data_IF_327557246754
#
_entry.id   IF_327557246754
#
_cell.length_a   1.000
_cell.length_b   1.000
_cell.length_c   1.000
_cell.angle_alpha   90.00
_cell.angle_beta   90.00
_cell.angle_gamma   90.00
#
_symmetry.space_group_name_H-M   'P 1'
#
loop_
_entity.id
_entity.type
_entity.pdbx_description
1 polymer ?
#
# COMPACT_ATOMS: atom_id res chain seq x y z
N UNK A 1 -16.78 5.83 6.31
CA UNK A 1 -16.36 5.63 5.12
C UNK A 1 -14.84 5.01 4.91
N UNK A 2 -14.54 3.65 4.47
CA UNK A 2 -13.05 3.79 4.67
C UNK A 2 -12.79 3.56 3.42
N UNK A 3 -11.95 3.41 2.51
CA UNK A 3 -11.43 3.24 0.85
C UNK A 3 -10.78 2.48 1.15
N UNK A 4 -10.67 1.25 0.38
CA UNK A 4 -9.52 -0.03 0.24
C UNK A 4 -9.26 0.09 -1.27
N UNK A 5 -7.95 0.59 -1.44
CA UNK A 5 -7.39 0.40 -3.38
C UNK A 5 -7.15 -0.79 -3.26
N UNK A 6 -7.10 -2.19 -4.21
CA UNK A 6 -6.69 -2.97 -4.65
C UNK A 6 -7.98 -3.94 -4.14
N UNK A 7 -9.14 -3.50 -3.71
CA UNK A 7 -10.27 -4.23 -3.13
C UNK A 7 -10.80 -5.19 -3.55
N UNK A 8 -10.82 -5.94 -5.29
CA UNK A 8 -11.18 -6.76 -5.75
C UNK A 8 -10.24 -7.60 -5.94
N UNK A 9 -8.91 -7.65 -5.50
CA UNK A 9 -8.01 -8.45 -5.50
C UNK A 9 -7.95 -9.31 -3.91
N UNK A 10 -7.02 -10.97 -4.33
CA UNK A 10 -7.63 -11.75 -3.45
C UNK A 10 -7.20 -11.16 -2.23
N UNK A 11 -6.20 -10.81 -1.72
CA UNK A 11 -5.88 -10.25 -0.23
C UNK A 11 -7.20 -9.25 0.24
N UNK A 12 -7.38 -7.97 -1.03
CA UNK A 12 -8.26 -7.13 -0.66
C UNK A 12 -9.46 -7.47 -0.21
N UNK A 13 -9.81 -8.31 -1.35
CA UNK A 13 -11.48 -8.84 -1.16
C UNK A 13 -11.53 -9.55 0.38
N UNK A 14 -10.69 -10.24 0.85
CA UNK A 14 -10.61 -10.93 2.62
C UNK A 14 -10.87 -9.35 2.98
N UNK A 15 -10.04 -8.21 2.98
CA UNK A 15 -9.82 -7.40 3.75
C UNK A 15 -11.29 -6.39 3.95
N UNK A 16 -12.45 -6.36 2.49
CA UNK A 16 -13.21 -5.66 2.41
C UNK A 16 -14.50 -6.38 3.00
N UNK A 17 -14.18 -7.94 3.11
CA UNK A 17 -15.31 -8.99 3.88
C UNK A 17 -15.61 -8.27 4.98
N UNK A 18 -14.37 -8.50 6.33
CA UNK A 18 -14.27 -7.70 6.97
C UNK A 18 -14.47 -6.40 7.78
N UNK A 19 -14.80 -5.32 7.16
CA UNK A 19 -15.05 -4.11 7.12
C UNK A 19 -16.37 -3.74 6.69
N UNK A 20 -16.80 -2.77 7.42
CA UNK A 20 -18.27 -2.25 6.90
C UNK A 20 -18.06 -1.18 6.32
N UNK A 21 -18.96 -0.28 5.57
CA UNK A 21 -19.07 1.26 5.32
C UNK A 21 -17.27 1.55 4.33
N UNK A 22 -17.63 0.55 3.30
CA UNK A 22 -16.39 0.47 2.36
C UNK A 22 -16.50 0.82 1.10
N UNK A 23 -15.95 1.49 0.37
CA UNK A 23 -15.63 2.04 -0.97
C UNK A 23 -14.23 1.40 -1.18
N UNK A 24 -13.99 0.74 -2.84
CA UNK A 24 -13.27 -0.08 -3.35
C UNK A 24 -12.77 0.58 -4.00
N UNK A 25 -11.48 1.06 -4.93
CA UNK A 25 -10.71 1.44 -6.14
C UNK A 25 -10.01 0.57 -6.30
N UNK A 26 -10.63 -0.17 -7.82
CA UNK A 26 -9.69 -1.35 -8.08
C UNK A 26 -10.03 -1.26 -9.95
N UNK A 27 -9.12 -1.41 -10.62
CA UNK A 27 -9.50 -2.00 -11.97
C UNK A 27 -10.20 -3.16 -12.52
N UNK A 28 -11.63 -3.68 -12.50
CA UNK A 28 -12.46 -4.83 -12.47
C UNK A 28 -11.76 -6.14 -13.72
N UNK A 29 -11.05 -5.18 -14.80
CA UNK A 29 -11.01 -6.15 -16.13
C UNK A 29 -12.05 -6.63 -16.72
N UNK A 30 -11.69 -7.87 -17.19
CA UNK A 30 -12.64 -8.59 -17.90
C UNK A 30 -12.62 -9.90 -17.44
N UNK A 31 -11.46 -10.66 -16.55
CA UNK A 31 -11.34 -11.74 -16.22
C UNK A 31 -11.96 -12.43 -14.79
N UNK A 32 -13.01 -12.07 -14.53
CA UNK A 32 -14.43 -12.41 -13.30
C UNK A 32 -13.63 -11.38 -12.40
N UNK A 33 -12.45 -10.56 -11.90
CA UNK A 33 -12.10 -10.22 -10.76
C UNK A 33 -14.19 -9.64 -9.82
N UNK A 34 -14.74 -8.96 -10.29
CA UNK A 34 -15.81 -8.37 -9.44
C UNK A 34 -16.11 -9.34 -8.92
N UNK A 35 -16.12 -10.72 -9.25
CA UNK A 35 -16.65 -11.85 -8.03
C UNK A 35 -16.48 -11.96 -6.87
N UNK A 36 -14.98 -11.64 -6.69
CA UNK A 36 -14.44 -11.44 -5.20
C UNK A 36 -15.34 -10.31 -4.47
N UNK A 37 -15.81 -9.22 -4.89
CA UNK A 37 -17.11 -8.20 -4.64
C UNK A 37 -18.55 -8.54 -4.20
N UNK A 38 -19.30 -9.55 -5.38
CA UNK A 38 -20.30 -9.76 -5.43
C UNK A 38 -21.11 -10.13 -4.33
N UNK A 39 -20.58 -10.66 -3.14
CA UNK A 39 -21.82 -11.15 -1.87
C UNK A 39 -21.11 -9.55 -0.65
N UNK A 40 -20.47 -8.86 -1.52
CA UNK A 40 -19.96 -7.23 -0.47
C UNK A 40 -21.35 -6.24 -0.62
N UNK A 41 -21.57 -5.66 0.29
CA UNK A 41 -22.26 -4.43 0.79
C UNK A 41 -21.49 -3.21 0.42
N UNK A 42 -21.43 -2.85 -0.77
CA UNK A 42 -20.02 -1.50 -0.80
C UNK A 42 -20.38 0.09 -0.84
N UNK A 43 -19.81 0.94 -0.52
CA UNK A 43 -20.05 2.17 -0.42
C UNK A 43 -20.51 2.50 -2.22
N UNK A 44 -19.29 2.23 -2.65
CA UNK A 44 -18.92 2.79 -3.95
C UNK A 44 -17.43 1.56 -4.82
N UNK A 45 -17.76 1.57 -6.21
CA UNK A 45 -16.80 1.08 -6.69
C UNK A 45 -16.12 1.90 -7.72
N UNK A 46 -15.15 2.44 -7.88
CA UNK A 46 -14.58 3.77 -7.99
C UNK A 46 -13.20 2.77 -8.81
N UNK A 47 -13.04 3.08 -10.43
CA UNK A 47 -12.23 3.10 -11.17
C UNK A 47 -10.77 3.97 -11.07
N UNK A 48 -9.80 3.14 -11.15
CA UNK A 48 -8.49 4.13 -10.38
C UNK A 48 -8.10 5.43 -11.20
N UNK A 49 -8.43 5.88 -12.23
CA UNK A 49 -8.74 6.85 -13.03
C UNK A 49 -9.83 7.71 -12.54
N UNK A 50 -10.18 7.87 -12.17
CA UNK A 50 -11.35 8.42 -11.35
C UNK A 50 -11.21 8.69 -10.26
N UNK A 51 -10.57 7.94 -9.26
CA UNK A 51 -10.28 8.24 -7.72
C UNK A 51 -9.98 9.85 -7.22
N UNK A 52 -9.17 10.25 -8.33
CA UNK A 52 -8.55 11.96 -7.53
C UNK A 52 -10.46 12.85 -7.82
N UNK A 53 -11.19 12.81 -8.90
CA UNK A 53 -12.38 13.37 -9.03
C UNK A 53 -13.23 12.70 -7.20
N UNK A 54 -13.48 11.78 -7.50
CA UNK A 54 -14.27 10.94 -6.25
C UNK A 54 -13.35 11.57 -5.30
N UNK A 55 -12.16 11.65 -4.93
CA UNK A 55 -11.81 12.12 -3.66
C UNK A 55 -11.94 13.67 -3.01
N UNK A 56 -12.64 14.25 -4.06
CA UNK A 56 -12.61 16.05 -4.05
C UNK A 56 -14.03 16.61 -2.75
N UNK A 57 -14.83 16.39 -2.52
CA UNK A 57 -15.29 16.82 -1.41
C UNK A 57 -15.49 15.44 -0.19
N UNK A 58 -14.97 14.64 -0.49
CA UNK A 58 -15.47 13.32 0.64
C UNK A 58 -14.09 13.03 2.22
N UNK A 59 -14.88 12.98 2.88
CA UNK A 59 -14.31 12.33 3.89
C UNK A 59 -14.02 11.10 4.09
N UNK A 60 -13.08 10.80 4.63
CA UNK A 60 -12.45 9.01 4.87
C UNK A 60 -12.02 8.96 6.22
N UNK A 61 -12.10 8.22 6.44
CA UNK A 61 -12.47 7.29 7.92
C UNK A 61 -10.59 7.14 7.94
N UNK A 62 -10.50 6.02 6.81
CA UNK A 62 -8.84 5.82 6.88
C UNK A 62 -8.48 5.11 5.14
N UNK A 63 -7.93 5.06 4.66
CA UNK A 63 -7.32 5.01 3.46
C UNK A 63 -6.54 3.63 3.48
N UNK A 64 -6.43 1.98 2.89
CA UNK A 64 -5.70 0.89 2.76
C UNK A 64 -5.64 0.93 1.76
N UNK A 65 -4.30 0.96 1.58
CA UNK A 65 -3.69 0.84 0.24
C UNK A 65 -3.27 -0.10 -0.15
N UNK A 66 -3.73 -1.22 -1.22
CA UNK A 66 -2.88 -2.50 -1.42
C UNK A 66 -3.12 -2.25 -3.05
N UNK A 67 -3.76 -1.71 -3.89
CA UNK A 67 -3.39 -1.69 -5.46
C UNK A 67 -2.23 -1.29 -6.02
N UNK A 68 -1.50 -2.44 -6.69
CA UNK A 68 -0.81 -2.57 -7.34
C UNK A 68 -0.70 -3.62 -8.36
N UNK A 69 0.20 -3.05 -9.21
CA UNK A 69 0.72 -4.38 -10.22
C UNK A 69 1.64 -4.99 -9.79
N UNK A 70 1.02 -6.04 -9.63
CA UNK A 70 2.22 -7.24 -8.32
C UNK A 70 2.83 -8.35 -9.15
N UNK A 71 2.83 -8.17 -10.52
CA UNK A 71 3.41 -9.27 -10.90
C UNK A 71 4.84 -8.87 -11.15
N UNK A 72 5.33 -9.85 -10.48
CA UNK A 72 7.33 -9.93 -10.91
C UNK A 72 7.96 -9.91 -12.11
N UNK A 73 7.17 -10.81 -13.04
CA UNK A 73 7.80 -10.54 -14.62
C UNK A 73 7.21 -9.65 -15.55
N UNK A 74 6.38 -8.35 -14.70
CA UNK A 74 5.94 -7.25 -15.33
C UNK A 74 7.42 -6.27 -15.85
N UNK A 75 7.06 -5.88 -17.29
CA UNK A 75 8.47 -5.61 -18.28
C UNK A 75 7.88 -4.09 -18.40
N UNK A 76 6.89 -3.68 -18.75
CA UNK A 76 6.20 -2.13 -18.67
C UNK A 76 6.39 -1.31 -17.60
N UNK A 77 7.65 -0.30 -17.42
CA UNK A 77 8.21 0.32 -16.52
C UNK A 77 7.41 1.61 -16.23
N UNK A 78 7.04 2.29 -17.30
CA UNK A 78 6.26 3.29 -16.94
C UNK A 78 5.03 3.14 -16.50
N UNK A 79 3.78 2.19 -17.00
CA UNK A 79 3.01 1.47 -16.26
C UNK A 79 2.69 1.13 -14.52
N UNK A 80 4.46 0.62 -14.46
CA UNK A 80 4.63 0.11 -13.06
C UNK A 80 4.60 0.99 -12.12
N UNK A 81 5.68 1.72 -12.35
CA UNK A 81 5.83 3.29 -11.84
C UNK A 81 4.49 4.46 -11.75
N UNK A 82 4.19 4.80 -13.20
CA UNK A 82 2.49 5.08 -12.84
C UNK A 82 1.45 4.45 -11.76
N UNK A 83 1.55 3.41 -11.84
CA UNK A 83 0.49 2.75 -10.99
C UNK A 83 0.89 2.42 -9.84
N UNK A 84 2.13 2.12 -9.03
CA UNK A 84 2.44 1.44 -7.92
C UNK A 84 3.45 2.92 -7.17
N UNK A 85 3.92 3.61 -7.83
CA UNK A 85 4.67 4.44 -6.98
C UNK A 85 3.85 6.32 -7.44
N UNK A 86 3.43 6.24 -8.52
CA UNK A 86 3.03 7.86 -8.44
C UNK A 86 1.47 7.95 -8.28
N UNK A 87 0.90 7.06 -8.28
CA UNK A 87 -0.52 6.99 -7.86
C UNK A 87 -0.65 6.75 -6.61
N UNK A 88 0.13 5.96 -5.66
CA UNK A 88 0.31 5.56 -4.17
C UNK A 88 0.73 7.13 -4.13
N UNK A 89 1.73 7.86 -4.37
CA UNK A 89 2.42 9.30 -4.11
C UNK A 89 1.10 10.22 -4.07
N UNK A 90 0.79 10.45 -5.20
CA UNK A 90 -0.55 11.28 -5.06
C UNK A 90 -2.22 10.82 -3.88
N UNK A 91 -2.02 9.71 -3.54
CA UNK A 91 -3.42 8.96 -2.70
C UNK A 91 -2.48 9.59 -0.99
N UNK A 92 -1.01 9.57 -0.94
CA UNK A 92 -0.50 9.67 0.30
C UNK A 92 -0.60 11.48 0.19
N UNK A 93 -0.33 11.89 -1.15
CA UNK A 93 -0.39 13.34 -0.64
C UNK A 93 -2.10 13.95 -0.03
N UNK A 94 -3.01 13.61 -0.46
CA UNK A 94 -4.18 13.69 -0.07
C UNK A 94 -4.58 13.36 0.96
N UNK A 95 -4.47 12.04 1.49
CA UNK A 95 -4.45 11.80 2.76
C UNK A 95 -3.78 12.70 4.17
N UNK A 96 -2.69 13.38 3.35
CA UNK A 96 -1.54 13.97 4.05
C UNK A 96 -2.53 15.91 4.31
N UNK A 97 -2.88 15.93 3.10
CA UNK A 97 -3.54 17.12 3.54
C UNK A 97 -5.12 17.38 3.87
N UNK A 98 -5.34 16.09 4.36
CA UNK A 98 -6.95 15.86 4.54
C UNK A 98 -7.10 15.26 6.11
N UNK A 99 -5.15 14.98 6.52
CA UNK A 99 -5.35 14.43 7.96
C UNK A 99 -5.96 12.72 8.19
N UNK A 100 -6.30 11.90 7.08
CA UNK A 100 -6.53 11.05 7.02
C UNK A 100 -5.33 9.69 6.74
N UNK A 101 -5.75 8.92 8.36
CA UNK A 101 -4.89 7.59 8.12
C UNK A 101 -5.18 7.20 6.81
N UNK A 102 -3.49 6.74 6.42
CA UNK A 102 -3.01 5.94 5.57
C UNK A 102 -2.50 4.46 5.72
N UNK A 103 -2.76 3.38 5.64
CA UNK A 103 -1.86 2.34 5.70
C UNK A 103 -1.98 2.01 4.10
N UNK A 104 -0.65 1.39 4.17
CA UNK A 104 -0.14 0.90 2.83
C UNK A 104 0.57 -0.30 3.23
N UNK A 105 0.42 -1.30 1.62
CA UNK A 105 1.03 -2.82 1.79
C UNK A 105 2.35 -2.91 0.98
N UNK A 106 3.47 -2.89 1.96
CA UNK A 106 5.06 -2.87 0.65
C UNK A 106 5.12 -4.43 0.82
N UNK A 107 5.66 -5.04 -0.11
CA UNK A 107 6.14 -6.16 -0.37
C UNK A 107 7.45 -7.01 0.12
N UNK A 108 7.63 -8.00 0.31
CA UNK A 108 8.27 -8.74 0.86
C UNK A 108 9.29 -9.29 -0.53
N UNK A 109 9.03 -8.96 -1.72
CA UNK A 109 10.42 -8.46 -2.92
C UNK A 109 11.34 -7.15 -2.91
N UNK A 110 10.93 -6.38 -1.95
CA UNK A 110 11.99 -5.34 -1.69
C UNK A 110 13.21 -5.44 -0.83
N UNK A 111 12.93 -7.12 -0.29
CA UNK A 111 14.41 -7.64 0.14
C UNK A 111 15.43 -8.37 -0.64
N UNK A 112 14.97 -8.51 -2.05
CA UNK A 112 15.56 -9.14 -3.15
C UNK A 112 15.77 -10.47 -3.00
N UNK A 113 17.36 -11.08 -2.84
CA UNK A 113 17.80 -12.31 -2.81
C UNK A 113 18.05 -12.73 -0.98
N UNK A 114 17.50 -11.47 -0.22
CA UNK A 114 17.71 -11.82 1.38
C UNK A 114 19.05 -11.11 1.68
N UNK A 115 19.81 -10.57 0.65
CA UNK A 115 21.79 -10.85 1.46
C UNK A 115 21.56 -9.47 2.38
N UNK A 116 20.95 -8.97 3.08
CA UNK A 116 20.51 -7.95 4.05
C UNK A 116 19.80 -8.97 5.01
N UNK A 117 19.53 -9.77 5.02
CA UNK A 117 18.71 -10.74 6.19
C UNK A 117 17.08 -10.21 5.74
N UNK A 118 16.29 -11.13 6.10
CA UNK A 118 14.84 -10.15 6.05
C UNK A 118 14.19 -9.67 7.46
N UNK A 119 15.16 -8.52 7.66
CA UNK A 119 15.05 -7.89 8.87
C UNK A 119 14.08 -6.54 8.72
N UNK A 120 12.62 -6.49 9.53
CA UNK A 120 11.64 -5.77 9.42
C UNK A 120 12.41 -4.45 10.67
N UNK A 121 13.19 -3.44 9.76
CA UNK A 121 13.84 -2.61 9.71
C UNK A 121 13.40 -1.38 9.10
N UNK A 122 12.31 -0.33 9.68
CA UNK A 122 12.23 1.24 9.01
C UNK A 122 12.98 2.11 8.98
N UNK A 123 14.37 1.67 9.54
CA UNK A 123 15.38 3.28 8.88
C UNK A 123 15.37 3.05 8.03
N UNK A 124 16.14 4.35 7.29
CA UNK A 124 16.01 4.80 5.66
C UNK A 124 17.51 3.94 5.60
N UNK A 125 18.48 3.65 6.31
CA UNK A 125 19.79 3.23 6.28
C UNK A 125 19.61 1.95 5.82
N UNK A 126 18.72 1.07 6.62
CA UNK A 126 18.61 -0.25 6.33
C UNK A 126 17.67 -0.21 5.25
N UNK A 127 16.87 0.25 4.58
CA UNK A 127 15.40 0.51 3.58
C UNK A 127 17.01 0.67 2.43
N UNK A 128 17.72 1.62 2.54
CA UNK A 128 18.86 1.72 1.34
C UNK A 128 19.72 0.73 0.69
N UNK A 129 20.16 -0.32 1.74
CA UNK A 129 20.84 -1.58 1.57
C UNK A 129 19.92 -2.47 0.23
N UNK A 130 18.67 -2.05 0.81
CA UNK A 130 18.11 -3.39 0.14
C UNK A 130 18.00 -3.13 -1.63
N UNK A 131 17.74 -4.37 -2.08
CA UNK A 131 18.52 -4.96 -3.43
C UNK A 131 16.85 -5.42 -4.24
N UNK A 132 15.96 -5.01 -4.03
CA UNK A 132 14.90 -5.71 -5.45
C UNK A 132 15.62 -6.31 -6.36
N UNK A 133 15.04 -7.44 -7.00
CA UNK A 133 15.87 -7.82 -8.11
C UNK A 133 14.39 -7.81 -9.05
N UNK A 134 13.30 -7.39 -9.34
CA UNK A 134 12.36 -7.16 -10.44
C UNK A 134 12.26 -5.74 -10.20
N UNK A 135 11.03 -5.21 -11.44
CA UNK A 135 10.50 -4.03 -11.42
C UNK A 135 9.40 -4.03 -10.23
N UNK A 136 8.40 -5.20 -10.03
CA UNK A 136 7.63 -4.99 -9.23
C UNK A 136 8.25 -4.42 -7.52
N UNK A 137 9.70 -5.50 -7.47
CA UNK A 137 9.93 -5.08 -5.80
C UNK A 137 11.03 -3.76 -5.85
N UNK A 138 11.16 -3.21 -6.96
CA UNK A 138 11.86 -2.02 -7.11
C UNK A 138 10.52 -0.41 -6.82
N UNK A 139 9.27 -0.81 -7.65
CA UNK A 139 8.36 0.03 -7.64
C UNK A 139 8.15 0.25 -6.26
N UNK A 140 8.01 -1.41 -5.19
CA UNK A 140 7.69 -1.00 -3.71
C UNK A 140 8.83 0.11 -2.78
N UNK A 141 9.88 -0.61 -3.22
CA UNK A 141 10.82 0.05 -2.24
C UNK A 141 10.87 1.04 -2.56
N UNK A 142 10.90 1.65 -3.73
CA UNK A 142 10.94 3.35 -4.20
C UNK A 142 10.24 4.08 -3.45
N UNK A 143 9.00 3.65 -2.94
CA UNK A 143 7.78 4.24 -2.27
C UNK A 143 7.81 4.06 -0.82
N UNK A 144 8.45 3.15 -0.05
CA UNK A 144 8.80 2.81 0.74
C UNK A 144 9.84 4.03 1.50
N UNK A 145 10.62 4.08 0.77
CA UNK A 145 11.36 5.22 0.47
C UNK A 145 11.18 6.35 0.61
N UNK A 146 10.18 6.54 -0.29
CA UNK A 146 9.87 7.66 0.09
C UNK A 146 8.90 8.75 0.99
N UNK A 147 7.88 7.67 1.52
CA UNK A 147 7.55 7.56 2.71
C UNK A 147 8.42 7.71 3.60
N UNK A 148 9.60 7.19 4.07
CA UNK A 148 10.49 7.10 5.43
C UNK A 148 10.78 8.44 4.68
N UNK A 149 11.46 9.02 3.57
CA UNK A 149 12.11 10.69 3.86
C UNK A 149 11.12 11.79 4.35
N UNK A 150 10.07 11.41 3.82
CA UNK A 150 8.78 12.01 3.80
C UNK A 150 8.77 12.59 5.95
N UNK A 151 8.34 11.35 6.48
CA UNK A 151 8.10 11.48 7.79
C UNK A 151 9.85 12.17 8.35
N UNK A 152 10.63 11.46 8.00
CA UNK A 152 12.02 12.21 8.50
C UNK A 152 12.09 13.70 8.61
N UNK A 153 11.57 14.29 7.48
CA UNK A 153 11.30 15.57 7.02
C UNK A 153 10.25 16.33 7.85
N UNK A 154 9.24 15.41 8.30
CA UNK A 154 8.15 15.87 8.95
C UNK A 154 8.96 15.91 10.47
N UNK A 155 9.51 14.84 10.98
CA UNK A 155 10.21 15.24 12.06
C UNK A 155 10.99 16.17 12.52
N UNK A 156 11.74 16.61 11.56
CA UNK A 156 12.97 17.61 12.02
C UNK A 156 12.46 18.93 11.48
N UNK A 157 11.41 18.95 11.25
CA UNK A 157 10.60 20.40 11.12
C UNK A 157 9.64 20.65 12.45
N UNK A 158 8.82 19.60 12.58
CA UNK A 158 7.97 19.48 14.33
C UNK A 158 9.07 19.86 15.28
N UNK A 159 10.90 19.35 15.29
CA UNK A 159 11.61 19.66 15.91
C UNK A 159 11.75 21.13 16.51
N UNK A 160 11.94 21.69 15.07
CA UNK A 160 12.49 22.97 14.73
C UNK A 160 12.01 23.78 15.65
N UNK A 161 10.28 23.71 15.31
CA UNK A 161 9.19 24.65 15.73
C UNK A 161 8.84 24.62 16.97
N UNK A 162 9.49 23.75 17.76
CA UNK A 162 9.09 23.21 19.26
C UNK A 162 7.54 22.69 19.33
N UNK A 163 6.93 22.28 18.46
CA UNK A 163 5.90 21.74 18.67
C UNK A 163 5.45 20.05 19.19
N UNK A 164 4.54 19.59 19.77
CA UNK A 164 4.18 18.39 19.96
C UNK A 164 3.93 17.81 19.17
N UNK A 165 4.60 16.17 19.49
CA UNK A 165 4.69 14.62 19.10
C UNK A 165 3.04 14.60 18.46
N UNK A 166 2.95 15.10 16.76
CA UNK A 166 1.83 14.29 15.98
C UNK A 166 2.12 13.42 15.53
N UNK A 167 3.12 13.00 16.08
CA UNK A 167 3.73 11.42 15.19
C UNK A 167 3.96 10.25 15.74
N UNK A 168 2.75 9.89 16.15
CA UNK A 168 2.09 8.45 17.14
C UNK A 168 1.08 7.85 16.31
N UNK A 169 1.07 8.11 15.40
CA UNK A 169 -0.01 7.03 14.35
C UNK A 169 0.65 6.57 13.43
N UNK A 170 2.11 6.14 12.87
CA UNK A 170 2.19 5.31 12.02
C UNK A 170 3.26 4.43 12.37
N UNK A 171 2.98 3.97 13.35
CA UNK A 171 3.49 2.25 13.94
C UNK A 171 2.86 1.69 13.12
N UNK A 172 3.67 0.86 12.38
CA UNK A 172 3.83 -0.55 12.07
C UNK A 172 3.76 -1.34 12.98
N UNK A 173 1.88 -1.90 13.14
CA UNK A 173 2.19 -2.79 13.50
C UNK A 173 2.78 -4.33 13.16
N UNK A 174 3.60 -4.37 14.15
CA UNK A 174 4.58 -6.00 14.00
C UNK A 174 3.40 -6.98 13.85
N UNK A 175 3.77 -7.66 13.10
CA UNK A 175 2.86 -8.95 13.06
C UNK A 175 4.14 -9.69 13.79
N UNK A 176 2.65 -10.47 14.66
CA UNK A 176 3.68 -11.20 16.19
C UNK A 176 4.70 -12.56 15.33
N UNK A 177 6.04 -12.51 15.66
CA UNK A 177 6.66 -13.72 15.41
C UNK A 177 6.28 -14.42 16.15
N UNK A 178 5.65 -15.68 14.86
CA UNK A 178 4.86 -16.76 15.47
C UNK A 178 4.26 -17.40 14.76
N UNK A 179 4.78 -17.56 12.99
CA UNK A 179 4.15 -18.14 12.02
C UNK A 179 5.80 -18.62 11.00
N UNK A 180 7.13 -19.44 11.58
CA UNK A 180 7.39 -20.15 11.41
C UNK A 180 6.66 -21.63 10.99
N UNK A 181 7.46 -22.18 9.99
CA UNK A 181 7.11 -23.21 9.07
C UNK A 181 5.65 -23.65 8.62
N UNK A 182 4.88 -23.44 7.34
CA UNK A 182 4.14 -23.72 6.48
C UNK A 182 3.76 -22.80 5.05
N UNK A 183 5.19 -22.89 4.25
CA UNK A 183 4.55 -22.37 3.17
C UNK A 183 4.80 -23.95 1.86
N UNK A 184 3.62 -24.62 2.65
CA UNK A 184 3.09 -25.33 1.49
C UNK A 184 2.44 -24.75 0.23
N UNK A 185 3.86 -25.14 -0.79
CA UNK A 185 3.11 -25.00 -2.38
C UNK A 185 2.16 -26.28 -2.56
N UNK A 186 1.08 -25.52 -3.33
CA UNK A 186 -0.11 -26.05 -3.35
C UNK A 186 0.44 -26.16 -5.25
N UNK A 187 0.55 -26.93 -5.94
CA UNK A 187 0.28 -27.58 -7.42
C UNK A 187 -0.93 -26.53 -8.50
N UNK A 188 -0.66 -25.92 -8.92
CA UNK A 188 -1.31 -25.00 -10.05
C UNK A 188 -1.88 -26.19 -10.82
N UNK A 189 -2.82 -26.77 -11.02
CA UNK A 189 -3.75 -27.15 -12.21
C UNK A 189 -4.73 -26.16 -12.81
#
# INVERSE_FOLDING_TARGET
MLLVTGGAGFIGSNLVAALNDVAVCDFLGSDGKWRNLAKRQLADVVPPTELSAWLEDRKLDAVIHMGAISETIATDGDLVIETNFRFSSRLLDWCTVHATPFIYVSSAATYGEGDQGFVDDASIDALKRLRPMNLYGWSKHLFDLLILERLAKRREYAAAIGGPEVLQRFRSKRIPQGLDDGCVSAPVR
#
